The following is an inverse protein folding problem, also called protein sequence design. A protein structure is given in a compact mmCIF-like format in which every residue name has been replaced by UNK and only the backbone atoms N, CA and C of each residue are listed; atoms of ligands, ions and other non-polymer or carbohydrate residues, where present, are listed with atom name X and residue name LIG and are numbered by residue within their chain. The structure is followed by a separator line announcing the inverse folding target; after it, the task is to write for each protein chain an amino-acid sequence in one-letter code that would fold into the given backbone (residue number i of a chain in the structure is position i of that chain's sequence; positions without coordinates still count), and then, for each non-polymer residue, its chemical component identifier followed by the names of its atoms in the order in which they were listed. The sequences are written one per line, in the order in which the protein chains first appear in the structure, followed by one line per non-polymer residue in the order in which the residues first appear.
data_IF_926748602624
#
_entry.id   IF_926748602624
#
_cell.length_a   1.000
_cell.length_b   1.000
_cell.length_c   1.000
_cell.angle_alpha   90.00
_cell.angle_beta   90.00
_cell.angle_gamma   90.00
#
_symmetry.space_group_name_H-M   'P 1'
#
loop_
_entity.id
_entity.type
_entity.pdbx_description
1 polymer ?
#
# COMPACT_ATOMS: atom_id res chain seq x y z
N UNK A 1 20.44 15.57 22.39
CA UNK A 1 21.36 16.34 21.51
C UNK A 1 21.68 15.38 20.26
N UNK A 2 21.31 16.10 19.27
CA UNK A 2 21.72 15.79 17.64
C UNK A 2 21.64 14.51 17.09
N UNK A 3 20.25 14.03 16.82
CA UNK A 3 19.87 13.14 15.63
C UNK A 3 20.26 14.00 14.17
N UNK A 4 21.25 13.01 13.60
CA UNK A 4 22.58 13.42 12.77
C UNK A 4 21.96 12.78 11.50
N UNK A 5 21.20 13.86 10.61
CA UNK A 5 21.19 13.37 9.30
C UNK A 5 22.30 13.34 8.75
N UNK A 6 21.94 11.80 7.73
CA UNK A 6 23.07 11.63 7.32
C UNK A 6 22.40 11.29 5.80
N UNK A 7 23.11 11.65 4.74
CA UNK A 7 22.59 12.01 3.58
C UNK A 7 24.29 10.99 2.57
N UNK A 8 24.37 9.23 2.94
CA UNK A 8 25.31 8.40 2.73
C UNK A 8 25.48 8.25 1.13
N UNK A 9 26.93 8.17 0.83
CA UNK A 9 27.21 8.11 -0.66
C UNK A 9 27.16 6.56 -0.08
N UNK A 10 26.96 5.50 -1.77
CA UNK A 10 26.79 4.35 -1.78
C UNK A 10 28.35 3.85 -2.24
N UNK A 11 28.41 2.33 -1.25
CA UNK A 11 29.41 1.66 -0.64
C UNK A 11 28.25 0.25 -0.05
N UNK A 12 28.82 -1.01 -0.82
CA UNK A 12 28.46 -2.08 -0.65
C UNK A 12 27.04 -2.72 -0.16
N UNK A 13 26.59 -3.60 -1.91
CA UNK A 13 25.77 -4.78 -1.81
C UNK A 13 25.02 -4.66 -0.78
N UNK A 14 23.20 -5.23 -1.64
CA UNK A 14 22.32 -5.71 -1.29
C UNK A 14 21.00 -4.36 -1.08
N UNK A 15 21.19 -3.62 -1.44
CA UNK A 15 19.76 -2.45 -1.20
C UNK A 15 19.76 -1.71 -2.40
N UNK A 16 20.21 -1.67 -3.29
CA UNK A 16 20.08 -1.10 -4.65
C UNK A 16 20.08 -1.27 -5.86
N UNK A 17 18.27 -1.98 -5.81
CA UNK A 17 17.71 -2.19 -6.90
C UNK A 17 16.21 -2.37 -7.14
N UNK A 18 15.97 -1.64 -6.19
CA UNK A 18 14.12 -1.53 -6.07
C UNK A 18 13.31 0.18 -6.18
N UNK A 19 14.49 0.83 -6.58
CA UNK A 19 13.66 2.28 -6.61
C UNK A 19 12.81 2.80 -7.59
N UNK A 20 13.08 2.01 -8.62
CA UNK A 20 11.94 2.50 -9.89
C UNK A 20 11.18 1.58 -10.41
N UNK A 21 10.52 0.78 -9.40
CA UNK A 21 8.98 0.29 -9.85
C UNK A 21 8.05 -0.04 -8.42
N UNK A 22 8.51 1.10 -7.73
CA UNK A 22 7.43 1.18 -6.23
C UNK A 22 6.11 1.56 -6.30
N UNK A 23 5.05 1.42 -6.96
CA UNK A 23 3.82 1.97 -7.22
C UNK A 23 2.79 0.65 -6.64
N UNK A 24 3.33 -0.40 -6.68
CA UNK A 24 2.62 -1.69 -6.78
C UNK A 24 3.34 -2.81 -5.82
N UNK A 25 4.69 -2.98 -5.80
CA UNK A 25 5.42 -3.87 -5.61
C UNK A 25 5.20 -4.57 -3.84
N UNK A 26 4.73 -6.03 -3.68
CA UNK A 26 4.61 -5.90 -2.82
C UNK A 26 5.34 -7.59 -2.35
N UNK A 27 6.28 -7.98 -1.25
CA UNK A 27 6.48 -9.36 -1.02
C UNK A 27 5.98 -10.13 -0.08
N UNK A 28 5.82 -10.93 -0.85
CA UNK A 28 5.62 -12.38 -0.32
C UNK A 28 5.87 -13.65 -0.61
N UNK A 29 5.74 -14.56 0.05
CA UNK A 29 6.04 -15.88 -0.38
C UNK A 29 7.41 -16.43 -1.18
N UNK A 30 8.38 -14.91 -1.15
CA UNK A 30 9.74 -15.09 -1.69
C UNK A 30 9.71 -14.21 -3.10
N UNK A 31 8.51 -13.51 -3.45
CA UNK A 31 7.90 -13.20 -4.79
C UNK A 31 8.12 -11.82 -4.40
N UNK A 32 8.57 -10.78 -5.44
CA UNK A 32 7.85 -9.48 -5.64
C UNK A 32 6.87 -9.24 -6.79
N UNK A 33 5.62 -8.56 -6.02
CA UNK A 33 4.29 -8.86 -7.18
C UNK A 33 3.92 -7.19 -7.45
N UNK A 34 3.50 -7.03 -8.99
CA UNK A 34 3.18 -5.52 -9.28
C UNK A 34 2.08 -5.78 -10.72
N UNK A 35 1.05 -4.99 -10.85
CA UNK A 35 0.55 -4.30 -11.82
C UNK A 35 1.50 -4.79 -13.33
N UNK A 36 0.69 -5.48 -14.19
CA UNK A 36 1.26 -5.37 -15.38
C UNK A 36 -0.08 -5.04 -16.56
N UNK A 37 0.43 -4.24 -17.32
CA UNK A 37 -0.32 -3.96 -18.01
C UNK A 37 -2.66 -4.32 -18.15
N UNK A 38 -3.13 -3.49 -17.33
CA UNK A 38 -4.58 -3.39 -18.00
C UNK A 38 -5.05 -4.43 -17.00
N UNK A 39 -4.72 -5.48 -16.95
CA UNK A 39 -6.02 -6.45 -15.94
C UNK A 39 -4.85 -7.49 -15.20
N UNK A 40 -3.48 -7.46 -15.75
CA UNK A 40 -2.57 -8.74 -15.23
C UNK A 40 -1.85 -8.33 -14.28
N UNK A 41 -1.65 -9.11 -13.45
CA UNK A 41 -0.05 -9.28 -12.42
C UNK A 41 0.58 -10.10 -12.76
N UNK A 42 2.39 -9.19 -12.79
CA UNK A 42 3.35 -10.10 -12.95
C UNK A 42 3.78 -10.30 -11.21
N UNK A 43 5.05 -11.05 -11.25
CA UNK A 43 6.04 -11.54 -10.84
C UNK A 43 7.15 -11.84 -10.80
N UNK A 44 7.88 -11.81 -9.98
CA UNK A 44 9.70 -12.42 -9.60
C UNK A 44 9.78 -12.79 -8.61
N UNK A 45 11.29 -13.35 -9.06
CA UNK A 45 11.86 -13.73 -7.37
C UNK A 45 12.41 -12.30 -6.84
N UNK A 46 12.86 -12.36 -5.69
CA UNK A 46 12.80 -11.29 -4.74
C UNK A 46 13.99 -10.29 -5.27
N UNK A 47 15.20 -11.55 -5.75
CA UNK A 47 15.82 -10.61 -6.66
C UNK A 47 16.46 -10.42 -7.67
N UNK A 48 14.71 -10.63 -8.22
CA UNK A 48 14.70 -9.76 -9.26
C UNK A 48 14.82 -10.63 -10.18
N UNK A 49 15.05 -12.14 -10.82
CA UNK A 49 15.26 -12.89 -11.50
C UNK A 49 13.87 -13.49 -11.32
N UNK A 50 13.71 -14.26 -12.90
CA UNK A 50 12.15 -15.34 -13.13
C UNK A 50 11.33 -14.20 -13.62
N UNK A 51 11.23 -13.17 -13.75
CA UNK A 51 10.37 -12.12 -14.37
C UNK A 51 8.84 -12.85 -15.32
N UNK A 52 7.96 -12.70 -14.80
CA UNK A 52 6.84 -13.68 -15.37
C UNK A 52 5.95 -12.18 -15.58
N UNK A 53 5.31 -11.82 -16.46
CA UNK A 53 4.85 -10.56 -16.88
C UNK A 53 3.15 -10.94 -16.81
N UNK A 54 2.69 -12.14 -16.70
CA UNK A 54 1.77 -12.59 -17.20
C UNK A 54 0.93 -13.94 -16.23
N UNK A 55 1.04 -13.38 -14.84
CA UNK A 55 1.50 -14.45 -13.37
C UNK A 55 0.24 -14.69 -13.48
N UNK A 56 -1.00 -13.54 -13.40
CA UNK A 56 -2.44 -14.22 -13.44
C UNK A 56 -3.03 -13.02 -14.12
N UNK A 57 -4.78 -12.99 -14.17
CA UNK A 57 -5.85 -12.06 -14.58
C UNK A 57 -6.80 -11.46 -13.82
N UNK A 58 -6.42 -10.89 -13.24
CA UNK A 58 -7.49 -10.35 -12.09
C UNK A 58 -8.85 -10.80 -12.27
N UNK A 59 -9.50 -10.56 -14.01
CA UNK A 59 -10.90 -9.98 -14.05
C UNK A 59 -11.34 -8.83 -14.17
N UNK A 60 -10.25 -7.37 -13.86
CA UNK A 60 -10.57 -6.10 -13.59
C UNK A 60 -9.10 -5.21 -13.86
N UNK A 61 -9.36 -3.99 -13.88
CA UNK A 61 -8.09 -2.87 -13.87
C UNK A 61 -7.68 -3.57 -12.51
N UNK A 62 -6.26 -3.54 -12.30
CA UNK A 62 -5.35 -3.51 -11.15
C UNK A 62 -4.71 -1.87 -11.27
N UNK A 63 -4.87 -1.16 -10.15
CA UNK A 63 -4.75 -0.06 -9.96
C UNK A 63 -3.81 0.29 -8.75
N UNK A 64 -4.01 -1.16 -7.58
CA UNK A 64 -3.18 -0.67 -6.54
C UNK A 64 -2.93 -2.58 -5.87
N UNK A 65 -1.45 -2.50 -5.17
CA UNK A 65 -1.91 -4.29 -5.43
C UNK A 65 -0.91 -4.31 -3.85
N UNK A 66 -1.67 -5.61 -3.26
CA UNK A 66 -1.10 -5.48 -1.44
C UNK A 66 -1.21 -7.21 -1.77
N UNK A 67 0.15 -7.92 -0.90
CA UNK A 67 0.32 -9.60 -0.88
C UNK A 67 0.48 -9.70 0.65
N UNK A 68 0.41 -10.74 1.48
CA UNK A 68 1.23 -11.64 2.25
C UNK A 68 0.80 -12.72 2.00
N UNK A 69 1.52 -13.74 2.68
CA UNK A 69 1.85 -15.35 2.35
C UNK A 69 0.98 -15.90 1.51
N UNK A 70 0.16 -15.80 2.11
CA UNK A 70 -1.11 -16.37 1.56
C UNK A 70 -2.35 -16.04 0.61
N UNK A 71 -2.38 -14.58 0.49
CA UNK A 71 -3.46 -13.93 -0.67
C UNK A 71 -2.66 -12.76 -1.32
N UNK A 72 -3.12 -12.89 -2.76
CA UNK A 72 -3.21 -11.21 -3.22
C UNK A 72 -4.40 -10.25 -3.30
N UNK A 73 -3.91 -9.17 -2.54
CA UNK A 73 -5.20 -8.13 -2.98
C UNK A 73 -5.00 -7.62 -3.85
N UNK A 74 -5.58 -6.71 -5.18
CA UNK A 74 -5.69 -5.46 -5.87
C UNK A 74 -7.19 -4.76 -5.56
N UNK A 75 -6.91 -3.39 -5.59
CA UNK A 75 -8.25 -2.72 -6.23
C UNK A 75 -8.71 -3.29 -7.56
N UNK A 76 -10.13 -3.59 -7.79
CA UNK A 76 -10.86 -3.78 -8.85
C UNK A 76 -11.74 -2.62 -9.03
N UNK A 77 -11.26 -1.69 -10.06
CA UNK A 77 -12.25 -0.51 -9.95
C UNK A 77 -12.17 0.10 -8.69
N UNK A 78 -13.52 1.21 -8.79
CA UNK A 78 -13.42 1.91 -7.95
C UNK A 78 -13.96 1.68 -6.44
N UNK A 79 -14.76 0.57 -6.14
CA UNK A 79 -15.57 0.60 -5.08
C UNK A 79 -15.27 -0.63 -5.01
N UNK A 80 -14.45 -1.61 -5.59
CA UNK A 80 -13.93 -2.96 -5.22
C UNK A 80 -12.89 -3.76 -4.59
N UNK A 81 -12.80 -4.53 -3.89
CA UNK A 81 -11.29 -5.06 -3.89
C UNK A 81 -11.27 -6.50 -4.45
N UNK A 82 -10.35 -7.19 -5.17
CA UNK A 82 -10.20 -8.54 -5.32
C UNK A 82 -9.08 -9.11 -4.46
N UNK A 83 -9.59 -10.30 -4.78
CA UNK A 83 -8.43 -11.43 -4.16
C UNK A 83 -7.92 -12.60 -4.96
N UNK A 84 -7.13 -13.12 -4.60
CA UNK A 84 -6.23 -14.60 -5.00
C UNK A 84 -5.42 -15.29 -4.01
N UNK A 85 -5.28 -16.33 -3.83
CA UNK A 85 -4.10 -17.32 -3.24
C UNK A 85 -2.99 -16.65 -4.06
N UNK A 86 -1.68 -16.63 -3.46
CA UNK A 86 -0.84 -16.42 -3.33
C UNK A 86 0.58 -16.27 -4.53
N UNK A 87 -0.40 -17.71 -4.95
CA UNK A 87 0.31 -18.68 -6.52
C UNK A 87 -0.53 -18.36 -7.29
N UNK A 88 -1.85 -17.25 -7.26
CA UNK A 88 -2.74 -16.75 -8.61
C UNK A 88 -3.51 -17.16 -8.56
N UNK A 89 -3.68 -18.61 -7.92
CA UNK A 89 -5.67 -19.55 -8.11
C UNK A 89 -6.46 -18.91 -7.14
N UNK A 90 -7.85 -19.38 -7.44
CA UNK A 90 -9.45 -19.01 -6.63
C UNK A 90 -8.83 -17.53 -7.05
N UNK A 91 -9.06 -16.96 -8.30
CA UNK A 91 -9.45 -15.09 -8.30
C UNK A 91 -10.93 -14.94 -8.27
N UNK A 92 -11.24 -13.94 -7.32
CA UNK A 92 -12.10 -13.52 -7.17
C UNK A 92 -12.13 -11.88 -7.21
N UNK A 93 -12.26 -11.54 -8.59
CA UNK A 93 -12.50 -9.94 -8.76
C UNK A 93 -13.37 -9.15 -7.93
N UNK A 94 -14.56 -9.90 -6.90
CA UNK A 94 -15.61 -8.98 -6.40
C UNK A 94 -15.38 -9.54 -4.99
N UNK A 95 -14.29 -9.66 -4.31
CA UNK A 95 -14.26 -10.30 -3.14
C UNK A 95 -14.95 -8.99 -1.88
N UNK A 96 -14.91 -8.03 -2.25
CA UNK A 96 -15.07 -6.89 -1.06
C UNK A 96 -15.61 -6.02 -2.39
N UNK A 97 -16.94 -5.84 -1.99
CA UNK A 97 -17.86 -4.81 -2.62
C UNK A 97 -18.90 -3.43 -2.04
N UNK A 98 -19.00 -2.53 -2.68
CA UNK A 98 -19.41 -1.38 -1.86
C UNK A 98 -18.48 -0.66 -0.75
N UNK A 99 -17.51 -0.60 -1.72
CA UNK A 99 -16.39 0.84 -0.92
C UNK A 99 -16.68 1.84 -1.46
N UNK A 100 -16.28 2.81 -0.97
CA UNK A 100 -16.49 4.32 -1.02
C UNK A 100 -15.12 4.79 -2.04
N UNK A 101 -14.66 4.69 -3.12
CA UNK A 101 -13.67 5.44 -4.00
C UNK A 101 -12.43 5.03 -3.29
N UNK A 102 -12.16 3.65 -3.47
CA UNK A 102 -11.01 3.18 -2.97
C UNK A 102 -9.68 3.31 -3.52
N UNK A 103 -8.38 3.81 -2.63
CA UNK A 103 -7.75 4.65 -3.71
C UNK A 103 -6.50 3.57 -4.03
N UNK A 104 -5.40 3.82 -2.55
CA UNK A 104 -4.28 2.37 -2.26
C UNK A 104 -4.97 1.54 -1.34
N UNK A 105 -4.38 0.45 -1.03
CA UNK A 105 -4.90 -0.49 -0.35
C UNK A 105 -3.33 -0.99 0.40
N UNK A 106 -3.84 -1.04 1.54
CA UNK A 106 -2.13 -1.76 2.57
C UNK A 106 -3.27 -3.04 3.17
N UNK A 107 -2.25 -3.94 3.80
CA UNK A 107 -2.49 -4.97 4.61
C UNK A 107 -1.63 -5.08 5.48
N UNK A 108 -2.19 -5.86 6.44
CA UNK A 108 -1.85 -6.47 7.81
C UNK A 108 -1.93 -8.05 7.92
N UNK A 109 -1.30 -9.11 9.38
CA UNK A 109 -1.70 -10.11 8.78
C UNK A 109 -3.88 -10.35 9.09
N UNK A 110 -4.43 -9.02 10.42
CA UNK A 110 -5.63 -9.44 10.45
C UNK A 110 -6.41 -8.58 9.55
N UNK A 111 -6.20 -7.03 9.05
CA UNK A 111 -6.87 -6.23 7.82
C UNK A 111 -6.54 -5.90 6.94
N UNK A 112 -7.13 -5.60 6.14
CA UNK A 112 -7.58 -4.74 5.02
C UNK A 112 -7.92 -3.39 4.72
N UNK A 113 -6.85 -2.30 5.10
CA UNK A 113 -7.07 -0.96 4.46
C UNK A 113 -7.03 -0.07 3.81
N UNK A 114 -7.67 0.64 2.81
CA UNK A 114 -7.58 1.39 2.29
C UNK A 114 -8.01 2.83 2.35
N UNK A 115 -7.41 3.96 1.35
CA UNK A 115 -7.39 5.48 1.23
C UNK A 115 -8.89 5.47 0.50
N UNK A 116 -9.78 6.14 1.58
CA UNK A 116 -10.89 6.74 0.55
C UNK A 116 -10.83 8.17 0.20
N UNK A 117 -11.35 8.36 -1.00
CA UNK A 117 -11.42 9.26 -1.92
C UNK A 117 -12.66 10.26 -1.83
N UNK A 118 -12.85 11.01 -2.36
CA UNK A 118 -13.76 12.24 -2.49
C UNK A 118 -14.30 12.97 -0.99
N UNK A 119 -15.49 13.19 -1.38
CA UNK A 119 -16.12 13.80 0.26
C UNK A 119 -15.91 13.64 1.59
N UNK A 120 -16.00 12.05 1.81
CA UNK A 120 -15.59 11.00 2.85
C UNK A 120 -13.92 11.09 2.96
N UNK A 121 -12.72 11.76 2.71
CA UNK A 121 -11.40 11.60 2.49
C UNK A 121 -11.38 10.86 4.42
N UNK A 122 -10.62 10.09 3.84
CA UNK A 122 -10.08 8.90 5.64
C UNK A 122 -9.57 7.81 4.93
N UNK A 123 -9.58 7.01 6.01
CA UNK A 123 -8.73 5.45 5.33
C UNK A 123 -9.99 4.61 5.78
N UNK A 124 -10.33 3.60 5.36
CA UNK A 124 -11.42 2.70 5.43
C UNK A 124 -11.10 1.06 5.85
N UNK A 125 -11.59 0.27 6.05
CA UNK A 125 -11.01 -1.11 7.16
C UNK A 125 -11.66 -1.99 7.07
N UNK A 126 -11.06 -3.19 6.89
CA UNK A 126 -12.48 -4.58 6.86
C UNK A 126 -11.13 -5.45 7.51
N UNK A 127 -11.61 -6.60 8.08
CA UNK A 127 -10.78 -7.70 8.12
C UNK A 127 -10.54 -8.62 6.50
N UNK A 128 -8.72 -9.28 7.36
CA UNK A 128 -8.56 -9.91 5.91
C UNK A 128 -9.37 -10.68 4.63
N UNK A 129 -10.81 -11.47 6.23
CA UNK A 129 -11.43 -12.08 5.57
C UNK A 129 -12.60 -11.56 4.77
N UNK A 130 -12.83 -10.13 4.62
CA UNK A 130 -13.56 -8.91 4.14
C UNK A 130 -14.99 -8.91 4.63
N UNK A 131 -14.93 -9.29 5.67
CA UNK A 131 -16.27 -8.65 6.54
C UNK A 131 -15.67 -7.61 7.21
N UNK A 132 -16.84 -7.05 7.89
CA UNK A 132 -16.65 -5.76 8.74
C UNK A 132 -16.20 -4.73 8.10
N UNK A 133 -16.55 -4.09 6.89
CA UNK A 133 -16.36 -2.96 6.00
C UNK A 133 -16.61 -1.98 6.66
N UNK A 134 -15.95 -0.80 7.21
CA UNK A 134 -16.05 0.41 7.56
C UNK A 134 -15.50 1.06 6.60
N UNK A 135 -15.96 2.16 5.90
CA UNK A 135 -15.74 3.41 5.12
C UNK A 135 -15.19 4.16 5.64
N UNK A 136 -15.38 4.70 6.89
CA UNK A 136 -15.03 5.32 7.68
C UNK A 136 -14.19 5.27 9.11
N UNK A 137 -13.44 4.32 8.89
CA UNK A 137 -12.60 4.04 10.28
C UNK A 137 -11.64 5.22 10.49
N UNK A 138 -11.00 5.85 9.87
CA UNK A 138 -10.29 7.12 10.22
C UNK A 138 -10.48 8.34 9.33
N UNK A 139 -11.14 8.88 10.12
CA UNK A 139 -11.44 10.58 9.03
C UNK A 139 -9.84 11.24 8.79
N UNK A 140 -9.89 11.60 7.45
CA UNK A 140 -8.58 12.55 7.13
C UNK A 140 -9.02 13.29 5.91
N UNK A 141 -8.92 14.88 6.76
CA UNK A 141 -9.97 15.89 6.10
C UNK A 141 -9.29 15.99 4.69
N UNK A 142 -7.99 15.97 4.63
CA UNK A 142 -7.33 16.40 2.84
C UNK A 142 -6.88 15.36 1.93
N UNK A 143 -7.73 14.01 2.13
CA UNK A 143 -7.57 13.20 1.48
C UNK A 143 -5.96 12.37 1.88
N UNK A 144 -6.22 11.01 1.68
CA UNK A 144 -5.03 10.16 1.38
C UNK A 144 -4.84 9.70 0.25
N UNK A 145 -3.20 9.28 0.28
CA UNK A 145 -2.78 9.13 -1.44
C UNK A 145 -1.73 7.87 -1.20
N UNK A 146 -1.21 7.56 -0.11
CA UNK A 146 -0.86 5.88 0.42
C UNK A 146 -1.54 5.59 1.66
N UNK A 147 -1.04 4.49 1.57
CA UNK A 147 -1.82 3.25 3.13
C UNK A 147 -0.86 2.43 2.94
N UNK A 148 -0.10 2.22 4.24
CA UNK A 148 0.55 0.98 4.67
C UNK A 148 0.32 0.50 5.88
N UNK A 149 0.07 -0.63 6.33
CA UNK A 149 0.18 -1.54 7.53
C UNK A 149 0.64 -1.97 7.50
N UNK A 150 1.33 -2.54 9.57
CA UNK A 150 2.33 -3.17 9.60
C UNK A 150 1.35 -4.01 10.92
N UNK A 151 1.86 -4.89 11.67
CA UNK A 151 1.29 -5.67 12.32
C UNK A 151 0.51 -4.51 13.55
N UNK A 152 0.96 -3.55 14.22
CA UNK A 152 0.79 -2.43 14.94
C UNK A 152 -0.24 -1.20 14.79
N UNK A 153 0.53 -0.85 13.45
CA UNK A 153 0.34 0.36 12.94
C UNK A 153 -0.23 0.71 11.55
N UNK A 154 -1.33 1.32 11.35
CA UNK A 154 -1.63 1.97 9.84
C UNK A 154 -0.92 3.25 9.93
N UNK A 155 -0.12 3.61 8.62
CA UNK A 155 0.31 4.63 8.44
C UNK A 155 -0.29 5.30 6.72
N UNK A 156 -0.61 6.35 6.47
CA UNK A 156 -1.14 6.89 5.35
C UNK A 156 -0.21 8.17 4.98
N UNK A 157 0.07 8.50 3.82
CA UNK A 157 0.50 9.78 3.42
C UNK A 157 -1.24 10.85 3.16
N UNK A 158 -0.55 11.85 3.69
CA UNK A 158 -1.31 13.14 2.80
C UNK A 158 -0.67 14.41 2.53
N UNK A 159 -1.35 13.73 1.19
CA UNK A 159 0.02 14.12 -0.13
C UNK A 159 -0.17 15.79 0.05
N UNK A 160 -1.80 16.37 0.57
CA UNK A 160 -2.36 17.70 0.23
C UNK A 160 -1.59 18.41 1.35
N UNK A 161 -0.89 18.06 2.61
CA UNK A 161 -0.85 18.48 3.74
C UNK A 161 0.92 18.04 4.03
N UNK A 162 1.38 17.50 2.89
CA UNK A 162 3.03 17.37 2.86
C UNK A 162 3.02 17.03 4.21
N UNK A 163 2.88 15.62 4.93
CA UNK A 163 2.70 14.73 5.94
C UNK A 163 2.43 13.40 5.86
N UNK A 164 2.56 12.31 6.65
CA UNK A 164 2.43 11.63 7.39
C UNK A 164 2.08 11.69 8.13
N UNK A 165 0.99 10.57 8.59
CA UNK A 165 0.27 10.25 9.90
C UNK A 165 0.08 8.79 9.96
N UNK A 166 -0.17 8.20 11.06
CA UNK A 166 -0.16 7.12 11.93
C UNK A 166 -1.21 6.69 12.69
N UNK A 167 -1.50 5.81 13.13
CA UNK A 167 -2.89 5.18 13.99
C UNK A 167 -2.61 3.29 14.26
N UNK A 168 -3.09 3.18 15.64
CA UNK A 168 -3.17 1.85 15.88
C UNK A 168 -4.23 1.27 14.84
N UNK A 169 -3.49 0.21 14.55
CA UNK A 169 -4.59 -0.85 13.35
C UNK A 169 -5.54 -0.96 13.93
N UNK A 170 -6.42 -0.96 15.57
CA UNK A 170 -7.97 -0.86 15.99
C UNK A 170 -8.41 0.62 15.66
N UNK A 171 -7.70 1.49 15.15
CA UNK A 171 -8.33 3.04 15.07
C UNK A 171 -8.30 3.71 16.29
N UNK A 172 -7.35 3.64 17.22
CA UNK A 172 -6.72 4.85 18.50
C UNK A 172 -5.56 5.13 18.43
N UNK A 173 -5.29 6.44 19.08
CA UNK A 173 -3.72 6.73 18.71
C UNK A 173 -3.86 7.16 17.53
N UNK A 174 -4.83 8.05 16.35
CA UNK A 174 -4.79 8.62 15.86
C UNK A 174 -4.03 9.75 15.80
N UNK A 175 -2.67 10.24 14.62
CA UNK A 175 -1.73 11.09 14.76
C UNK A 175 -1.10 11.41 13.03
N UNK A 176 -2.30 12.66 12.95
CA UNK A 176 -2.31 13.03 11.70
C UNK A 176 -0.91 13.48 11.30
N UNK A 177 -0.25 14.15 12.31
CA UNK A 177 1.41 14.81 12.37
C UNK A 177 2.86 13.96 12.70
N UNK A 178 2.09 12.44 12.54
CA UNK A 178 3.48 11.82 13.34
C UNK A 178 4.83 12.24 11.91
N UNK A 179 4.60 12.83 11.03
CA UNK A 179 5.72 12.89 10.25
C UNK A 179 5.65 14.73 9.42
N UNK A 180 6.17 15.33 9.85
CA UNK A 180 5.98 16.95 9.51
C UNK A 180 7.23 16.93 8.61
N UNK A 181 7.02 18.09 8.05
CA UNK A 181 8.67 19.23 7.25
C UNK A 181 8.89 18.98 6.30
N UNK A 182 7.78 17.94 5.30
CA UNK A 182 8.16 17.26 4.22
C UNK A 182 8.00 18.42 3.12
N UNK A 183 8.89 18.84 2.06
CA UNK A 183 9.16 19.56 0.95
C UNK A 183 8.08 19.47 -0.08
N UNK A 184 8.08 18.15 -0.16
CA UNK A 184 7.65 17.38 -1.16
C UNK A 184 6.41 16.58 -0.83
N UNK A 185 5.28 16.15 -2.24
CA UNK A 185 3.87 15.29 -2.01
C UNK A 185 4.34 14.23 -1.67
N UNK A 186 4.39 13.64 -0.27
CA UNK A 186 4.34 12.01 0.03
C UNK A 186 3.17 11.27 -0.89
N UNK A 187 3.64 10.63 -1.72
CA UNK A 187 2.59 9.92 -2.36
C UNK A 187 2.66 8.01 -2.06
N UNK A 188 4.27 7.55 -1.93
CA UNK A 188 4.10 6.17 -1.85
C UNK A 188 4.88 6.13 -0.06
N UNK A 189 4.18 5.40 0.79
CA UNK A 189 4.79 4.65 1.79
C UNK A 189 5.44 3.35 1.84
N UNK A 190 6.51 3.22 2.70
CA UNK A 190 7.11 2.14 3.01
C UNK A 190 7.67 2.08 4.83
N UNK A 191 7.53 1.11 4.99
CA UNK A 191 7.76 0.54 6.67
C UNK A 191 8.48 -0.72 6.80
N UNK A 192 9.44 -0.43 7.42
CA UNK A 192 10.67 -1.43 7.74
C UNK A 192 10.42 -1.25 9.81
N UNK A 193 10.94 -2.49 10.20
CA UNK A 193 10.98 -2.55 11.58
C UNK A 193 12.06 -1.22 12.26
N UNK A 194 12.37 -0.23 11.44
CA UNK A 194 13.29 0.48 11.81
C UNK A 194 13.44 1.76 10.81
N UNK A 195 12.39 2.06 10.07
CA UNK A 195 12.89 3.26 8.92
C UNK A 195 11.72 3.33 8.34
N UNK A 196 10.99 4.57 7.68
CA UNK A 196 10.27 4.79 7.61
C UNK A 196 10.51 5.34 6.16
N UNK A 197 9.81 5.17 4.90
CA UNK A 197 10.46 5.72 3.56
C UNK A 197 9.16 6.28 2.93
N UNK A 198 9.20 7.33 1.95
CA UNK A 198 8.07 7.83 1.15
C UNK A 198 8.61 8.38 0.12
N UNK A 199 7.96 8.10 -1.21
CA UNK A 199 7.94 8.55 -2.24
C UNK A 199 7.46 9.90 -2.74
N UNK A 200 8.61 11.26 -2.64
CA UNK A 200 7.88 12.65 -3.70
C UNK A 200 7.64 12.74 -4.87
N UNK A 201 6.50 12.72 -4.85
CA UNK A 201 5.47 13.07 -6.01
C UNK A 201 5.31 13.92 -6.80
N UNK A 202 6.37 15.29 -5.84
CA UNK A 202 6.71 16.62 -6.71
C UNK A 202 7.41 16.47 -8.10
N UNK A 203 6.99 16.32 -8.97
CA UNK A 203 7.88 16.48 -10.35
C UNK A 203 8.51 17.23 -10.17
N UNK A 204 10.12 17.27 -10.08
CA UNK A 204 11.39 17.80 -10.60
C UNK A 204 11.69 18.64 -12.01
#
# INVERSE_FOLDING_TARGET
MDGKRHKFSLGLRAVAWAVACLLSAQVAFGFMYWDSNGNAMARSDEDGSNVNNSFMTSGGSITSVAANQTHLFWRSGSSTIGRSNADGTGVNASFMTGLTLVNRIGINNDYIFWGVGGGSAGIGRANIDGTGIDNSFISVPNGTVGVRATSNFVYWSDGGANRIGRANVDGTGVDPLFITGITGQPTGIWVTDTHIYWIDGSAN
#
